data_IF_279111522895
#
_entry.id   IF_279111522895
#
_cell.length_a   1.000
_cell.length_b   1.000
_cell.length_c   1.000
_cell.angle_alpha   90.00
_cell.angle_beta   90.00
_cell.angle_gamma   90.00
#
_symmetry.space_group_name_H-M   'P 1'
#
loop_
_entity.id
_entity.type
_entity.pdbx_description
1 polymer ?
#
# COMPACT_ATOMS: atom_id res chain seq x y z
N UNK A 1 -15.93 58.28 -48.90
CA UNK A 1 -15.49 57.90 -50.50
C UNK A 1 -15.75 56.65 -50.59
N UNK A 2 -16.25 56.62 -51.45
CA UNK A 2 -16.51 55.11 -52.75
C UNK A 2 -15.65 53.81 -52.10
N UNK A 3 -16.53 53.11 -51.88
CA UNK A 3 -17.10 52.10 -53.33
C UNK A 3 -16.41 51.15 -53.74
N UNK A 4 -16.04 49.96 -53.48
CA UNK A 4 -16.21 48.81 -54.69
C UNK A 4 -16.24 47.65 -54.24
N UNK A 5 -17.43 47.07 -54.35
CA UNK A 5 -18.04 45.89 -54.26
C UNK A 5 -17.11 45.09 -55.90
N UNK A 6 -16.84 44.23 -56.06
CA UNK A 6 -16.35 42.95 -56.90
C UNK A 6 -17.28 41.60 -56.66
N UNK A 7 -18.13 41.33 -57.57
CA UNK A 7 -19.07 39.91 -57.61
C UNK A 7 -17.58 39.59 -59.09
N UNK A 8 -17.76 38.06 -58.73
CA UNK A 8 -17.26 37.05 -59.30
C UNK A 8 -17.71 35.67 -58.89
N UNK A 9 -19.09 35.07 -59.22
CA UNK A 9 -18.97 34.38 -60.47
C UNK A 9 -19.25 32.92 -60.66
N UNK A 10 -20.44 32.53 -60.36
CA UNK A 10 -21.25 31.01 -61.08
C UNK A 10 -20.60 30.10 -61.90
N UNK A 11 -19.96 29.05 -61.23
CA UNK A 11 -19.22 28.25 -62.17
C UNK A 11 -19.96 26.69 -61.59
N UNK A 12 -20.68 26.11 -62.83
CA UNK A 12 -21.51 24.66 -63.11
C UNK A 12 -20.61 23.66 -62.09
N UNK A 13 -21.35 22.96 -61.51
CA UNK A 13 -21.62 21.23 -61.99
C UNK A 13 -20.25 20.83 -62.17
N UNK A 14 -19.54 19.59 -61.16
CA UNK A 14 -19.12 18.17 -62.25
C UNK A 14 -19.77 17.09 -61.19
N UNK A 15 -20.43 16.25 -61.77
CA UNK A 15 -21.24 15.25 -60.82
C UNK A 15 -20.17 13.94 -60.19
N UNK A 16 -20.47 13.50 -58.94
CA UNK A 16 -19.46 12.59 -58.67
C UNK A 16 -20.79 11.11 -58.50
N UNK A 17 -20.90 10.27 -59.24
CA UNK A 17 -20.85 9.35 -58.92
C UNK A 17 -20.38 8.16 -58.26
N UNK A 18 -21.43 7.08 -57.66
CA UNK A 18 -21.41 6.28 -56.74
C UNK A 18 -20.05 5.46 -56.20
N UNK A 19 -19.12 5.46 -56.05
CA UNK A 19 -18.17 4.81 -55.95
C UNK A 19 -17.95 3.58 -54.42
N UNK A 20 -18.39 2.49 -54.59
CA UNK A 20 -18.37 1.49 -53.90
C UNK A 20 -17.08 0.84 -53.41
N UNK A 21 -17.14 0.78 -51.74
CA UNK A 21 -16.22 0.33 -51.07
C UNK A 21 -15.88 0.47 -49.70
N UNK A 22 -17.31 -0.03 -49.15
CA UNK A 22 -17.06 -0.38 -47.84
C UNK A 22 -16.23 -0.98 -46.98
N UNK A 23 -14.70 -0.88 -46.61
CA UNK A 23 -14.06 -1.73 -46.17
C UNK A 23 -14.52 -1.60 -44.77
N UNK A 24 -15.42 -2.75 -44.41
CA UNK A 24 -15.66 -3.09 -42.72
C UNK A 24 -14.40 -3.19 -41.73
N UNK A 25 -14.32 -2.18 -41.31
CA UNK A 25 -13.18 -2.14 -40.04
C UNK A 25 -13.59 -2.88 -38.98
N UNK A 26 -13.02 -4.12 -39.24
CA UNK A 26 -12.65 -4.67 -38.08
C UNK A 26 -11.96 -3.92 -37.22
N UNK A 27 -13.46 -3.79 -35.91
CA UNK A 27 -12.92 -3.24 -34.47
C UNK A 27 -12.46 -4.39 -34.28
N UNK A 28 -11.66 -4.82 -33.36
CA UNK A 28 -10.63 -6.18 -32.77
C UNK A 28 -9.86 -4.80 -31.62
N UNK A 29 -9.85 -6.07 -30.47
CA UNK A 29 -10.10 -6.71 -29.37
C UNK A 29 -9.25 -5.36 -27.83
N UNK A 30 -9.20 -4.24 -28.26
CA UNK A 30 -9.01 -3.36 -27.32
C UNK A 30 -9.34 -3.05 -26.05
N UNK A 31 -11.19 -3.10 -26.14
CA UNK A 31 -12.08 -3.16 -24.98
C UNK A 31 -11.66 -4.13 -24.38
N UNK A 32 -11.35 -5.57 -24.76
CA UNK A 32 -11.16 -6.51 -23.52
C UNK A 32 -9.98 -6.44 -22.92
N UNK A 33 -9.15 -5.90 -23.31
CA UNK A 33 -7.51 -6.23 -22.93
C UNK A 33 -8.05 -4.90 -21.77
N UNK A 34 -8.35 -3.69 -21.62
CA UNK A 34 -8.53 -2.55 -20.92
C UNK A 34 -9.32 -3.28 -19.27
N UNK A 35 -10.46 -3.99 -19.67
CA UNK A 35 -11.26 -4.00 -19.04
C UNK A 35 -10.49 -5.79 -18.15
N UNK A 36 -9.65 -6.66 -18.51
CA UNK A 36 -9.21 -7.11 -17.84
C UNK A 36 -7.96 -6.58 -16.74
N UNK A 37 -7.01 -5.58 -17.35
CA UNK A 37 -6.50 -4.71 -16.42
C UNK A 37 -7.03 -4.29 -15.02
N UNK A 38 -8.68 -3.79 -15.27
CA UNK A 38 -9.40 -3.07 -14.19
C UNK A 38 -9.30 -4.13 -13.01
N UNK A 39 -9.58 -5.61 -13.48
CA UNK A 39 -10.21 -6.68 -12.17
C UNK A 39 -8.81 -6.89 -11.25
N UNK A 40 -7.57 -6.40 -11.93
CA UNK A 40 -6.31 -6.73 -11.59
C UNK A 40 -6.26 -6.29 -10.44
N UNK A 41 -6.51 -4.98 -10.25
CA UNK A 41 -6.51 -3.86 -8.64
C UNK A 41 -7.39 -3.98 -7.90
N UNK A 42 -8.19 -4.88 -7.77
CA UNK A 42 -9.29 -4.86 -6.64
C UNK A 42 -8.60 -6.31 -6.03
N UNK A 43 -9.26 -6.56 -4.66
CA UNK A 43 -9.27 -7.39 -3.64
C UNK A 43 -9.89 -8.70 -4.97
N UNK A 44 -9.29 -10.09 -4.93
CA UNK A 44 -10.80 -11.22 -4.77
C UNK A 44 -11.57 -11.22 -4.12
N UNK A 45 -12.78 -11.94 -4.42
CA UNK A 45 -13.68 -12.50 -3.54
C UNK A 45 -13.49 -13.48 -2.53
N UNK A 46 -12.06 -14.34 -2.87
CA UNK A 46 -11.42 -15.28 -1.89
C UNK A 46 -10.97 -14.37 -0.95
N UNK A 47 -9.87 -13.41 -1.10
CA UNK A 47 -8.90 -12.49 0.00
C UNK A 47 -10.19 -11.65 0.68
N UNK A 48 -11.38 -11.01 0.23
CA UNK A 48 -12.16 -10.04 0.84
C UNK A 48 -12.59 -11.37 1.95
N UNK A 49 -13.15 -12.37 1.66
CA UNK A 49 -13.46 -13.63 2.45
C UNK A 49 -12.45 -13.84 3.69
N UNK A 50 -11.45 -13.90 3.27
CA UNK A 50 -10.30 -14.16 4.09
C UNK A 50 -10.26 -13.17 5.19
N UNK A 51 -9.74 -12.39 4.60
CA UNK A 51 -9.80 -10.89 5.41
C UNK A 51 -10.90 -11.00 6.53
N UNK A 52 -12.26 -11.19 5.89
CA UNK A 52 -13.33 -11.25 6.71
C UNK A 52 -13.37 -12.24 8.32
N UNK A 53 -12.73 -13.37 7.41
CA UNK A 53 -12.50 -15.13 8.68
C UNK A 53 -11.52 -15.06 9.39
N UNK A 54 -10.14 -13.87 9.25
CA UNK A 54 -9.39 -13.49 9.99
C UNK A 54 -9.88 -12.41 11.21
N UNK A 55 -10.46 -11.51 10.21
CA UNK A 55 -10.99 -10.43 11.78
C UNK A 55 -12.37 -11.06 12.45
N UNK A 56 -13.12 -11.82 12.01
CA UNK A 56 -14.08 -12.77 12.60
C UNK A 56 -13.46 -13.76 13.76
N UNK A 57 -12.34 -14.16 13.65
CA UNK A 57 -11.27 -15.21 14.75
C UNK A 57 -10.83 -14.69 15.71
N UNK A 58 -10.42 -13.48 15.26
CA UNK A 58 -9.41 -12.71 16.33
C UNK A 58 -10.04 -12.27 16.97
N UNK A 59 -10.08 -13.20 18.54
CA UNK A 59 -10.92 -12.78 19.60
C UNK A 59 -9.68 -11.99 20.72
N UNK A 60 -8.44 -11.72 20.33
CA UNK A 60 -7.65 -10.66 20.78
C UNK A 60 -7.46 -9.56 20.59
N UNK A 61 -8.16 -9.15 19.10
CA UNK A 61 -8.57 -8.08 18.38
C UNK A 61 -7.39 -7.16 18.32
N UNK A 62 -6.38 -7.96 17.67
CA UNK A 62 -4.84 -8.04 16.96
C UNK A 62 -4.90 -6.99 15.67
N UNK A 63 -5.89 -7.48 15.00
CA UNK A 63 -5.80 -7.31 13.72
C UNK A 63 -6.13 -5.61 13.69
N UNK A 64 -5.54 -4.90 12.89
CA UNK A 64 -5.61 -3.28 12.38
C UNK A 64 -7.10 -3.69 11.95
N UNK A 65 -7.91 -2.14 11.86
CA UNK A 65 -9.58 -2.02 10.94
C UNK A 65 -9.07 -2.08 9.59
N UNK A 66 -10.13 -2.24 8.86
CA UNK A 66 -10.23 -2.21 7.67
C UNK A 66 -9.63 -1.07 6.76
N UNK A 67 -10.25 0.05 7.61
CA UNK A 67 -9.50 1.69 6.97
C UNK A 67 -7.83 1.75 6.95
N UNK A 68 -7.51 1.28 8.15
CA UNK A 68 -6.26 1.16 8.33
C UNK A 68 -5.82 0.27 7.52
N UNK A 69 -6.13 -1.03 6.87
CA UNK A 69 -5.76 -1.84 5.70
C UNK A 69 -5.60 -1.37 4.55
N UNK A 70 -6.85 -0.36 4.54
CA UNK A 70 -6.34 -0.28 3.02
C UNK A 70 -5.49 1.16 3.18
N UNK A 71 -5.19 2.17 3.78
CA UNK A 71 -4.92 3.08 3.92
C UNK A 71 -3.20 2.89 3.79
N UNK A 72 -2.76 1.90 4.41
CA UNK A 72 -1.29 1.05 4.13
C UNK A 72 -1.18 0.44 3.16
N UNK A 73 -1.72 -0.35 2.23
CA UNK A 73 -1.78 -0.27 1.12
C UNK A 73 -1.43 0.74 0.09
N UNK A 74 -2.55 1.81 0.27
CA UNK A 74 -2.34 3.48 -0.57
C UNK A 74 -0.72 3.47 -0.34
N UNK A 75 -0.71 3.79 0.57
CA UNK A 75 0.32 4.09 1.32
C UNK A 75 1.93 3.31 0.35
N UNK A 76 1.81 2.02 0.36
CA UNK A 76 2.98 1.29 -0.38
C UNK A 76 2.90 1.59 -1.65
N UNK A 77 1.86 1.70 -1.87
CA UNK A 77 1.72 1.81 -3.54
C UNK A 77 2.14 3.26 -4.09
N UNK A 78 1.38 4.16 -3.08
CA UNK A 78 2.16 5.53 -3.22
C UNK A 78 3.71 6.05 -3.12
N UNK A 79 4.70 5.34 -2.19
CA UNK A 79 5.73 4.88 -1.85
C UNK A 79 6.38 4.02 -3.03
N UNK A 80 5.71 3.84 -4.17
CA UNK A 80 6.50 2.39 -4.63
C UNK A 80 7.04 1.65 -3.97
N UNK A 81 7.03 1.03 -2.68
CA UNK A 81 7.62 0.54 -1.72
C UNK A 81 8.12 -0.90 -2.41
N UNK A 82 9.84 -1.13 -2.04
CA UNK A 82 10.23 -2.69 -2.45
C UNK A 82 10.55 -2.97 -1.55
N UNK A 83 11.24 -2.61 0.06
CA UNK A 83 11.56 -3.28 0.76
C UNK A 83 11.33 -3.47 2.22
N UNK A 84 9.67 -3.25 2.67
CA UNK A 84 8.90 -3.17 3.84
C UNK A 84 9.24 -4.06 4.89
N UNK A 85 9.33 -3.79 5.59
CA UNK A 85 9.54 -4.37 7.30
C UNK A 85 8.14 -4.25 8.44
N UNK A 86 7.66 -5.08 8.38
CA UNK A 86 6.52 -5.20 9.74
C UNK A 86 7.00 -5.52 11.16
N UNK A 87 6.36 -5.13 12.00
CA UNK A 87 6.68 -5.10 13.68
C UNK A 87 5.56 -5.92 14.02
N UNK A 88 4.94 -6.66 14.95
CA UNK A 88 4.02 -6.65 15.37
C UNK A 88 3.17 -7.70 13.75
N UNK A 89 3.15 -8.58 13.46
CA UNK A 89 2.61 -9.34 12.29
C UNK A 89 0.75 -10.27 13.00
N UNK A 90 0.63 -10.41 14.11
CA UNK A 90 -0.44 -11.10 14.75
C UNK A 90 -0.44 -12.11 13.96
N UNK A 91 -2.32 -12.59 13.44
CA UNK A 91 -2.66 -13.27 12.38
C UNK A 91 -1.99 -13.23 10.89
N UNK A 92 -1.41 -11.79 10.42
CA UNK A 92 -1.27 -11.71 9.22
C UNK A 92 -2.09 -10.75 8.39
N UNK A 93 -3.15 -9.85 9.33
CA UNK A 93 -4.64 -9.14 8.65
C UNK A 93 -3.79 -8.13 7.80
N UNK A 94 -2.77 -7.21 8.22
CA UNK A 94 -2.47 -6.01 8.16
C UNK A 94 -0.93 -6.24 7.21
N UNK A 95 -0.46 -7.23 7.08
CA UNK A 95 0.45 -8.11 5.83
C UNK A 95 -0.02 -8.54 4.88
N UNK A 96 -1.67 -9.20 4.53
CA UNK A 96 -2.33 -9.17 3.55
C UNK A 96 -2.19 -8.03 2.61
N UNK A 97 -2.71 -6.74 3.41
CA UNK A 97 -2.99 -5.26 2.78
C UNK A 97 -2.18 -5.01 2.40
N UNK A 98 -0.50 -4.86 3.37
CA UNK A 98 0.55 -4.85 2.48
C UNK A 98 1.25 -5.21 1.23
N UNK A 99 1.18 -6.51 1.69
CA UNK A 99 1.06 -7.23 0.32
C UNK A 99 0.54 -7.52 -0.97
N UNK A 100 -0.62 -7.03 -0.55
CA UNK A 100 -1.26 -6.88 -2.06
C UNK A 100 -0.94 -5.29 -2.56
N UNK A 101 -0.43 -4.63 -1.87
CA UNK A 101 0.18 -3.28 -2.50
C UNK A 101 1.78 -3.28 -2.71
N UNK A 102 2.30 -4.14 -2.17
CA UNK A 102 3.23 -4.72 -2.83
C UNK A 102 3.80 -5.59 -3.90
N UNK A 103 2.33 -6.61 -4.24
CA UNK A 103 2.74 -7.12 -5.49
C UNK A 103 2.66 -6.41 -6.17
N UNK A 104 1.72 -5.23 -6.41
CA UNK A 104 1.47 -4.13 -8.03
C UNK A 104 2.93 -3.09 -7.82
N UNK A 105 3.84 -2.78 -6.50
CA UNK A 105 5.07 -2.47 -6.74
C UNK A 105 6.43 -3.47 -7.54
N UNK A 106 6.26 -4.52 -6.76
CA UNK A 106 7.02 -5.65 -7.15
C UNK A 106 8.60 -5.65 -5.79
N UNK A 107 7.70 -5.23 -5.01
CA UNK A 107 8.14 -5.08 -3.40
C UNK A 107 8.10 -6.76 -2.54
N UNK A 108 8.71 -6.79 -1.61
CA UNK A 108 8.67 -7.62 -0.56
C UNK A 108 8.40 -7.30 0.92
N UNK A 109 7.38 -7.97 1.64
CA UNK A 109 7.35 -7.72 3.44
C UNK A 109 8.09 -8.58 4.53
N UNK A 110 8.87 -8.12 5.14
CA UNK A 110 9.38 -8.88 5.91
C UNK A 110 8.43 -8.70 7.08
N UNK A 111 7.60 -9.45 7.80
CA UNK A 111 6.47 -9.56 9.21
C UNK A 111 7.20 -10.28 9.77
N UNK A 112 7.28 -9.38 11.43
CA UNK A 112 8.18 -10.12 12.32
C UNK A 112 6.65 -9.90 13.42
N UNK A 113 7.05 -11.59 14.08
CA UNK A 113 5.24 -12.01 14.94
C UNK A 113 6.61 -12.67 16.20
N UNK A 114 6.10 -12.11 17.16
CA UNK A 114 6.79 -12.81 18.42
C UNK A 114 6.47 -13.94 18.82
N UNK A 115 5.02 -14.25 18.85
CA UNK A 115 4.20 -15.26 19.44
C UNK A 115 4.55 -16.11 18.61
N UNK A 116 5.02 -17.71 18.41
CA UNK A 116 5.09 -18.62 17.09
C UNK A 116 4.15 -18.83 16.70
N UNK A 117 3.23 -19.54 17.01
CA UNK A 117 1.58 -19.60 16.94
C UNK A 117 1.28 -18.71 16.30
N UNK A 118 1.28 -17.56 16.53
CA UNK A 118 0.73 -16.59 15.53
C UNK A 118 1.49 -16.38 14.32
N UNK A 119 2.54 -16.51 14.25
CA UNK A 119 3.36 -16.08 13.06
C UNK A 119 3.52 -17.44 12.34
N UNK A 120 2.74 -18.73 12.66
CA UNK A 120 2.60 -19.84 11.91
C UNK A 120 1.23 -19.77 11.47
N UNK A 121 0.09 -19.16 12.10
CA UNK A 121 -1.04 -18.74 11.69
C UNK A 121 -1.27 -17.68 10.73
N UNK A 122 -0.07 -16.38 10.85
CA UNK A 122 0.13 -15.51 9.57
C UNK A 122 0.46 -16.00 8.29
N UNK A 123 1.45 -16.87 8.72
CA UNK A 123 2.15 -17.40 7.70
C UNK A 123 0.97 -18.73 6.47
N UNK A 124 0.23 -19.38 7.24
CA UNK A 124 -0.88 -20.07 6.21
C UNK A 124 -2.13 -18.95 5.66
N UNK A 125 -2.10 -17.49 6.36
CA UNK A 125 -3.19 -16.87 6.34
C UNK A 125 -2.57 -16.03 4.82
N UNK A 126 -1.38 -15.88 4.96
CA UNK A 126 -0.39 -15.41 3.60
C UNK A 126 -0.55 -16.13 2.36
N UNK A 127 -0.31 -17.45 2.78
CA UNK A 127 -0.09 -18.62 1.53
C UNK A 127 -1.72 -18.76 1.11
N UNK A 128 -2.89 -18.72 1.93
CA UNK A 128 -4.20 -18.70 1.55
C UNK A 128 -4.50 -17.27 0.76
N UNK A 129 -3.98 -16.23 1.27
CA UNK A 129 -4.24 -15.31 0.24
C UNK A 129 -3.39 -15.15 -0.97
N UNK A 130 -2.98 -16.10 -1.71
CA UNK A 130 -1.50 -16.16 -2.74
C UNK A 130 -0.13 -15.12 -2.60
N UNK A 131 0.21 -14.79 -1.28
CA UNK A 131 1.25 -13.83 -1.15
C UNK A 131 2.54 -13.94 -0.89
N UNK A 132 2.52 -15.32 -0.72
CA UNK A 132 3.79 -16.16 0.12
C UNK A 132 4.96 -15.70 -0.70
N UNK A 133 5.08 -15.13 -2.00
CA UNK A 133 6.22 -15.34 -2.92
C UNK A 133 6.25 -13.13 -2.56
N UNK A 134 5.60 -12.73 -1.75
CA UNK A 134 5.71 -11.01 -1.83
C UNK A 134 5.90 -11.15 -0.35
N UNK A 135 5.51 -11.97 1.00
CA UNK A 135 5.53 -11.82 2.25
C UNK A 135 6.07 -12.79 2.70
N UNK A 136 7.22 -12.79 3.78
CA UNK A 136 8.05 -13.59 4.67
C UNK A 136 7.44 -13.47 6.03
N UNK A 137 6.70 -14.26 6.82
CA UNK A 137 6.94 -14.19 8.71
C UNK A 137 7.85 -14.30 8.95
N UNK A 138 8.53 -13.85 9.76
CA UNK A 138 9.36 -14.43 10.81
C UNK A 138 9.45 -14.70 11.82
N UNK A 139 9.20 -15.87 13.00
CA UNK A 139 8.66 -16.00 14.29
C UNK A 139 9.92 -15.42 15.06
N UNK A 140 9.60 -14.43 16.12
CA UNK A 140 10.25 -14.19 17.18
C UNK A 140 10.29 -12.83 17.78
N UNK A 141 11.76 -12.73 18.64
CA UNK A 141 12.04 -11.11 19.00
C UNK A 141 12.26 -10.19 17.89
N UNK A 142 11.87 -8.96 17.46
CA UNK A 142 11.77 -8.11 16.56
C UNK A 142 13.59 -7.48 16.81
N UNK A 143 13.76 -7.41 18.30
CA UNK A 143 15.08 -6.83 18.55
C UNK A 143 16.03 -7.49 18.26
N UNK A 144 16.10 -8.90 18.30
CA UNK A 144 16.62 -10.03 17.40
C UNK A 144 16.89 -10.16 16.08
N UNK A 145 15.57 -9.88 15.50
CA UNK A 145 15.12 -10.24 14.17
C UNK A 145 15.51 -8.79 12.90
N UNK A 146 15.23 -7.93 13.10
CA UNK A 146 15.19 -7.15 12.65
C UNK A 146 16.79 -6.84 11.94
N UNK A 147 17.98 -6.93 12.82
CA UNK A 147 19.23 -7.02 12.81
C UNK A 147 20.11 -7.80 11.53
N UNK A 148 18.87 -9.02 11.59
CA UNK A 148 19.36 -10.41 10.72
C UNK A 148 18.86 -9.88 9.15
N UNK A 149 17.46 -9.19 9.15
CA UNK A 149 16.81 -8.59 7.50
C UNK A 149 17.40 -7.87 6.88
N UNK A 150 18.36 -8.26 5.37
CA UNK A 150 19.26 -7.81 4.95
C UNK A 150 18.88 -6.74 4.31
N UNK A 151 19.87 -5.61 4.35
CA UNK A 151 19.50 -4.63 3.09
C UNK A 151 18.72 -3.20 4.10
N UNK A 152 18.50 -2.28 3.89
CA UNK A 152 17.50 -1.19 4.30
C UNK A 152 16.38 -0.93 3.94
N UNK A 153 15.38 -0.44 4.44
CA UNK A 153 13.62 -0.35 4.40
C UNK A 153 13.27 1.00 3.54
N UNK A 154 12.81 0.66 3.12
CA UNK A 154 12.32 2.38 2.00
C UNK A 154 10.41 2.19 3.06
N UNK A 155 9.94 1.08 3.70
CA UNK A 155 8.37 1.65 4.07
C UNK A 155 8.20 0.59 5.53
N UNK A 156 8.56 0.88 6.73
CA UNK A 156 8.25 0.61 8.10
C UNK A 156 6.99 0.68 8.62
N UNK A 157 6.34 -0.63 9.06
CA UNK A 157 5.15 -0.42 9.99
C UNK A 157 5.01 -0.94 11.21
N UNK A 158 4.86 -0.36 12.75
CA UNK A 158 5.15 -0.64 13.83
C UNK A 158 4.10 -0.62 14.63
N UNK A 159 3.44 -1.64 14.88
CA UNK A 159 2.10 -2.24 15.53
C UNK A 159 2.69 -3.66 16.38
N UNK A 160 3.13 -3.51 17.44
CA UNK A 160 3.87 -4.06 18.68
C UNK A 160 3.51 -3.77 19.67
N UNK A 161 4.05 -3.75 21.07
CA UNK A 161 4.06 -3.70 22.35
C UNK A 161 4.18 -2.38 22.33
N UNK A 162 3.27 -1.29 23.09
CA UNK A 162 3.60 0.56 22.89
C UNK A 162 4.78 0.37 23.58
N UNK A 163 5.27 0.37 25.03
CA UNK A 163 6.47 0.33 25.31
C UNK A 163 7.54 0.43 25.03
N UNK A 164 7.63 -0.50 23.83
CA UNK A 164 8.92 -0.87 23.13
C UNK A 164 9.28 0.20 21.86
N UNK A 165 7.74 1.21 21.47
CA UNK A 165 7.84 1.60 19.93
C UNK A 165 8.98 2.74 20.04
N UNK A 166 9.74 3.53 20.77
CA UNK A 166 11.00 4.47 20.93
C UNK A 166 11.84 3.34 20.83
N UNK A 167 12.07 2.34 21.35
CA UNK A 167 13.27 1.46 21.02
C UNK A 167 13.42 0.89 19.65
N UNK A 168 11.70 0.25 19.13
CA UNK A 168 12.22 -0.29 17.84
C UNK A 168 12.02 1.10 16.63
N UNK A 169 11.63 2.29 17.13
CA UNK A 169 11.84 3.40 16.61
C UNK A 169 13.97 3.51 16.29
N UNK A 170 14.26 3.50 16.91
CA UNK A 170 15.55 3.70 17.21
C UNK A 170 16.21 2.87 16.54
N UNK A 171 15.77 1.67 17.03
CA UNK A 171 16.86 0.57 15.88
C UNK A 171 16.52 0.46 14.43
N UNK A 172 15.36 1.35 13.88
CA UNK A 172 15.01 0.87 12.54
C UNK A 172 15.28 2.49 11.98
N UNK A 173 15.39 3.73 12.47
CA UNK A 173 15.39 4.84 11.63
C UNK A 173 17.18 4.68 10.93
N UNK A 174 18.20 4.08 11.33
CA UNK A 174 19.38 4.14 11.14
C UNK A 174 19.33 3.74 9.69
N UNK A 175 18.72 2.65 9.26
CA UNK A 175 17.98 1.70 8.21
C UNK A 175 17.36 2.26 7.04
N UNK A 176 16.19 2.95 7.79
CA UNK A 176 15.11 3.90 7.31
C UNK A 176 15.52 4.14 6.10
N UNK A 177 15.25 4.54 4.55
CA UNK A 177 15.98 4.95 3.22
C UNK A 177 15.78 6.57 3.31
N UNK A 178 16.78 7.38 2.59
CA UNK A 178 16.00 8.25 2.45
C UNK A 178 14.41 8.51 1.84
N UNK A 179 13.94 9.73 2.20
CA UNK A 179 12.43 9.43 1.32
C UNK A 179 11.42 8.06 2.00
N UNK A 180 11.85 7.39 2.96
CA UNK A 180 11.22 5.75 3.42
C UNK A 180 10.20 6.55 4.37
N UNK A 181 9.19 5.71 4.15
CA UNK A 181 8.10 5.50 5.44
C UNK A 181 8.28 4.91 6.52
N UNK A 182 7.74 5.73 7.44
CA UNK A 182 8.04 4.76 9.01
C UNK A 182 6.38 5.12 9.70
N UNK A 183 5.60 3.96 9.65
CA UNK A 183 4.21 4.42 10.23
C UNK A 183 4.31 3.59 11.28
N UNK A 184 3.37 4.10 12.47
CA UNK A 184 2.91 3.23 13.71
C UNK A 184 1.38 3.50 13.85
N UNK A 185 0.93 2.45 14.56
CA UNK A 185 -0.27 2.46 14.88
C UNK A 185 -0.65 2.62 16.21
N UNK A 186 -1.84 2.56 16.46
CA UNK A 186 -2.60 3.40 17.97
C UNK A 186 -1.69 4.60 18.39
N UNK A 187 -1.54 5.39 17.64
CA UNK A 187 -0.66 6.78 18.11
C UNK A 187 -1.89 7.83 18.99
N UNK A 188 -3.04 7.40 18.41
CA UNK A 188 -4.54 8.13 19.33
C UNK A 188 -5.31 7.57 20.39
N UNK A 189 -5.45 6.64 20.37
CA UNK A 189 -5.97 5.61 21.71
C UNK A 189 -4.76 5.51 22.54
N UNK A 190 -3.59 5.40 21.95
CA UNK A 190 -2.58 4.27 23.38
C UNK A 190 -1.61 5.42 23.38
N UNK A 191 -1.72 6.60 22.77
CA UNK A 191 -1.31 7.55 22.99
C UNK A 191 0.00 7.84 24.74
N UNK A 192 -0.59 7.41 25.63
CA UNK A 192 -0.10 7.97 26.94
C UNK A 192 0.77 6.64 27.15
N UNK A 193 0.68 5.98 26.80
CA UNK A 193 1.73 4.56 26.84
C UNK A 193 2.64 4.86 25.58
N UNK A 194 3.25 6.14 24.90
CA UNK A 194 4.52 6.21 24.00
C UNK A 194 4.53 7.44 23.69
N UNK A 195 4.58 8.22 24.72
CA UNK A 195 4.90 9.63 24.69
C UNK A 195 6.14 9.94 24.45
N UNK A 196 7.08 9.13 24.87
CA UNK A 196 8.74 9.11 23.92
C UNK A 196 9.20 8.99 23.09
N UNK A 197 8.41 8.03 22.18
CA UNK A 197 7.69 8.02 20.89
C UNK A 197 7.26 9.04 19.94
N UNK A 198 6.51 9.47 20.47
CA UNK A 198 5.68 10.15 19.66
C UNK A 198 6.74 11.73 20.03
N UNK A 199 7.33 11.99 21.11
CA UNK A 199 8.16 13.24 21.19
C UNK A 199 9.76 12.77 20.34
N UNK A 200 10.30 11.42 20.27
CA UNK A 200 11.05 10.99 19.20
C UNK A 200 10.88 11.54 17.75
N UNK A 201 9.51 10.65 16.89
CA UNK A 201 8.90 11.24 15.87
C UNK A 201 8.74 12.64 15.24
N UNK A 202 8.15 13.69 16.18
CA UNK A 202 7.62 14.59 16.08
C UNK A 202 8.35 15.67 16.10
N UNK A 203 9.62 15.70 17.07
CA UNK A 203 10.74 16.48 17.03
C UNK A 203 12.12 15.91 16.48
N UNK A 204 11.81 15.41 15.45
CA UNK A 204 13.32 15.06 14.74
C UNK A 204 13.45 15.42 13.54
N UNK A 205 14.52 16.25 13.61
CA UNK A 205 15.08 17.16 12.36
C UNK A 205 15.27 16.32 11.02
N UNK A 206 15.47 14.81 10.73
CA UNK A 206 15.71 14.35 10.27
C UNK A 206 14.06 13.84 9.83
N UNK A 207 13.14 13.78 9.79
CA UNK A 207 11.57 13.54 9.55
C UNK A 207 10.44 14.71 9.38
N UNK A 208 9.85 14.53 8.70
CA UNK A 208 8.70 15.12 8.87
C UNK A 208 7.54 13.94 8.86
N UNK A 209 6.89 14.24 10.36
CA UNK A 209 5.61 13.30 10.81
C UNK A 209 4.42 14.72 10.52
N UNK A 210 3.72 13.44 10.48
CA UNK A 210 2.15 14.13 10.74
C UNK A 210 1.30 12.93 11.35
N UNK A 211 -0.13 12.50 12.23
CA UNK A 211 -0.79 11.93 12.22
C UNK A 211 -2.17 12.04 11.56
N UNK A 212 -2.90 10.86 11.26
CA UNK A 212 -3.80 10.37 10.66
C UNK A 212 -4.42 9.93 10.60
N UNK A 213 -5.93 9.68 11.09
CA UNK A 213 -6.98 8.75 11.54
C UNK A 213 -8.03 8.02 10.28
N UNK A 214 -7.13 7.03 10.00
CA UNK A 214 -8.21 6.37 8.81
C UNK A 214 -9.28 5.30 9.94
N UNK A 215 -9.00 5.09 11.25
CA UNK A 215 -10.00 4.64 12.25
C UNK A 215 -9.47 5.53 13.43
N UNK A 216 -10.39 4.78 14.74
CA UNK A 216 -10.10 5.66 15.80
C UNK A 216 -8.57 5.61 16.50
N UNK A 217 -8.08 4.40 16.02
CA UNK A 217 -7.17 4.28 17.06
C UNK A 217 -5.32 5.13 16.61
N UNK A 218 -5.44 5.61 15.03
CA UNK A 218 -4.79 7.01 14.66
C UNK A 218 -3.71 6.11 14.20
N UNK A 219 -2.44 6.76 13.24
CA UNK A 219 -1.52 5.94 12.35
C UNK A 219 -0.59 7.57 12.29
N UNK A 220 0.68 7.51 12.58
CA UNK A 220 1.55 8.48 12.48
C UNK A 220 2.11 7.97 11.19
N UNK A 221 2.67 8.64 10.34
CA UNK A 221 3.13 8.59 9.18
C UNK A 221 4.74 9.97 8.73
N UNK A 222 5.66 9.30 9.34
CA UNK A 222 6.50 9.79 8.97
C UNK A 222 7.50 9.68 7.82
N UNK A 223 7.81 10.45 7.44
CA UNK A 223 9.26 10.46 6.39
C UNK A 223 10.29 10.93 6.71
N UNK A 224 11.35 9.95 6.09
CA UNK A 224 12.93 10.33 6.27
C UNK A 224 13.23 11.61 5.16
N UNK A 225 13.89 12.40 5.82
CA UNK A 225 14.01 14.07 4.77
C UNK A 225 14.87 13.24 4.00
N UNK A 226 16.09 12.81 4.05
CA UNK A 226 17.73 12.80 4.04
C UNK A 226 18.58 11.61 4.62
#
# INVERSE_FOLDING_TARGET
MRSRRRRIGVSSRRGWGPGAGGKKMKLQPIALLIALQAIVSAQSPDQQKLLQQIKHADSEQLAVSEEDGRFLRVMIVSRAAKHALEIGGAYGYSAIWMGLGLRETGGHLTSIEYDPARAKAAAENIRSAGLADVVTVVPGDAFVQIPRVPGDFDFVFLDAWKRDYKRFFDLVLPRLEPRGLFLAHNVVNKQAEMHDFLDAITRNPKLFTTIVSPSSEGMSVSVKLK
#
